data_IF_502088258627
#
_entry.id   IF_502088258627
#
_cell.length_a   1.000
_cell.length_b   1.000
_cell.length_c   1.000
_cell.angle_alpha   90.00
_cell.angle_beta   90.00
_cell.angle_gamma   90.00
#
_symmetry.space_group_name_H-M   'P 1'
#
loop_
_entity.id
_entity.type
_entity.pdbx_description
1 polymer ?
#
# COMPACT_ATOMS: atom_id res chain seq x y z
N UNK A 1 -11.59 -1.26 -22.35
CA UNK A 1 -10.96 -1.99 -21.04
C UNK A 1 -9.74 -0.41 -21.09
N UNK A 2 -10.44 0.65 -20.23
CA UNK A 2 -9.65 1.80 -20.17
C UNK A 2 -8.47 1.23 -19.24
N UNK A 3 -7.56 1.76 -19.79
CA UNK A 3 -5.68 1.37 -19.50
C UNK A 3 -5.46 2.32 -18.01
N UNK A 4 -5.89 0.68 -17.30
CA UNK A 4 -6.04 1.28 -15.38
C UNK A 4 -4.65 0.93 -15.13
N UNK A 5 -3.85 2.28 -14.64
CA UNK A 5 -2.59 2.22 -14.11
C UNK A 5 -2.61 2.07 -12.66
N UNK A 6 -1.80 1.05 -12.05
CA UNK A 6 -1.85 1.04 -10.89
C UNK A 6 -0.96 1.31 -9.77
N UNK A 7 -0.28 2.37 -8.81
CA UNK A 7 0.54 2.02 -7.90
C UNK A 7 0.82 1.62 -6.69
N UNK A 8 1.53 0.25 -6.52
CA UNK A 8 1.43 -0.42 -5.39
C UNK A 8 2.80 -0.21 -4.32
N UNK A 9 2.25 0.47 -3.43
CA UNK A 9 3.52 0.77 -2.52
C UNK A 9 3.90 -0.63 -2.17
N UNK A 10 5.21 -0.13 -1.18
CA UNK A 10 5.71 -1.24 -1.13
C UNK A 10 5.49 -2.98 -1.78
N UNK A 11 5.89 -2.62 -3.53
CA UNK A 11 5.59 -3.51 -4.06
C UNK A 11 6.95 -4.41 -4.46
N UNK A 12 7.81 -4.60 -3.44
CA UNK A 12 8.91 -4.87 -3.21
C UNK A 12 8.89 -5.88 -1.70
N UNK A 13 8.01 -5.65 -1.37
CA UNK A 13 7.47 -6.05 0.00
C UNK A 13 6.85 -7.92 -0.14
N UNK A 14 6.42 -8.46 0.68
CA UNK A 14 5.91 -9.78 1.03
C UNK A 14 4.47 -9.80 0.18
N UNK A 15 3.50 -9.00 0.50
CA UNK A 15 2.57 -8.58 0.08
C UNK A 15 2.51 -8.25 -1.21
N UNK A 16 3.01 -6.82 -1.26
CA UNK A 16 3.27 -5.89 -2.88
C UNK A 16 3.70 -6.89 -3.75
N UNK A 17 4.98 -7.80 -3.92
CA UNK A 17 6.03 -8.82 -5.02
C UNK A 17 4.26 -9.30 -5.61
N UNK A 18 3.83 -9.28 -4.48
CA UNK A 18 2.64 -10.76 -5.03
C UNK A 18 1.32 -9.74 -5.96
N UNK A 19 1.47 -8.77 -5.38
CA UNK A 19 0.14 -8.14 -6.04
C UNK A 19 0.77 -7.56 -7.21
N UNK A 20 2.01 -7.23 -7.75
CA UNK A 20 2.92 -6.62 -8.89
C UNK A 20 2.59 -7.74 -10.03
N UNK A 21 3.09 -9.09 -9.11
CA UNK A 21 3.47 -10.22 -10.28
C UNK A 21 1.57 -10.66 -10.78
N UNK A 22 0.58 -10.24 -10.20
CA UNK A 22 -0.54 -11.00 -10.16
C UNK A 22 -1.37 -9.90 -11.29
N UNK A 23 -1.30 -8.45 -10.95
CA UNK A 23 -1.39 -7.26 -11.96
C UNK A 23 -0.65 -7.37 -13.35
N UNK A 24 0.83 -7.81 -13.12
CA UNK A 24 1.52 -7.55 -14.30
C UNK A 24 0.66 -8.95 -15.49
N UNK A 25 0.52 -10.03 -14.98
CA UNK A 25 0.09 -11.52 -15.52
C UNK A 25 -1.21 -10.85 -16.19
N UNK A 26 -2.22 -10.20 -15.27
CA UNK A 26 -2.95 -9.66 -16.25
C UNK A 26 -3.55 -8.80 -17.49
N UNK A 27 -1.99 -8.28 -17.55
CA UNK A 27 -1.29 -7.05 -18.34
C UNK A 27 -2.62 -5.79 -17.90
N UNK A 28 -2.75 -5.49 -16.29
CA UNK A 28 -2.78 -4.17 -16.23
C UNK A 28 -1.27 -3.63 -15.76
N UNK A 29 -1.13 -2.36 -16.30
CA UNK A 29 -0.01 -1.54 -16.16
C UNK A 29 -0.14 -1.16 -14.75
N UNK A 30 1.19 -1.47 -13.66
CA UNK A 30 2.03 -1.21 -12.50
C UNK A 30 2.94 -0.51 -12.76
N UNK A 31 2.86 0.43 -11.32
CA UNK A 31 3.99 1.39 -11.21
C UNK A 31 4.36 0.49 -9.79
N UNK A 32 5.76 0.19 -9.17
CA UNK A 32 6.18 0.05 -7.82
C UNK A 32 6.46 1.16 -7.66
N UNK A 33 5.88 1.22 -6.06
CA UNK A 33 6.08 2.15 -5.14
C UNK A 33 7.62 1.77 -4.20
N UNK A 34 8.74 2.36 -4.34
CA UNK A 34 9.61 1.78 -3.09
C UNK A 34 10.22 3.29 -3.69
N UNK A 35 11.14 3.56 -2.32
CA UNK A 35 12.76 3.98 -2.33
C UNK A 35 13.42 4.36 -2.92
N UNK A 36 13.91 3.13 -3.50
CA UNK A 36 14.82 2.56 -5.16
C UNK A 36 14.25 2.63 -6.43
N UNK A 37 12.55 2.95 -6.53
CA UNK A 37 11.94 3.16 -7.64
C UNK A 37 12.58 4.59 -8.54
N UNK A 38 11.66 4.66 -9.59
CA UNK A 38 11.67 5.55 -10.22
C UNK A 38 10.45 5.85 -11.04
N UNK A 39 9.64 7.03 -10.52
CA UNK A 39 9.35 8.04 -8.98
C UNK A 39 9.74 6.80 -7.84
N UNK A 40 10.50 7.58 -6.74
CA UNK A 40 10.81 7.33 -5.58
C UNK A 40 9.18 7.31 -4.69
N UNK A 41 9.29 6.62 -3.84
CA UNK A 41 8.21 6.70 -2.93
C UNK A 41 8.73 6.52 -1.56
N UNK A 42 8.82 7.07 -0.98
CA UNK A 42 9.31 7.10 0.67
C UNK A 42 8.11 7.68 1.83
N UNK A 43 8.00 6.96 2.75
CA UNK A 43 6.57 7.64 3.64
C UNK A 43 7.42 8.35 4.33
N UNK A 44 8.74 8.34 4.84
CA UNK A 44 8.95 9.54 5.62
C UNK A 44 9.28 10.85 4.90
N UNK A 45 9.56 10.72 3.37
CA UNK A 45 9.26 11.94 2.68
C UNK A 45 8.26 12.34 1.83
N UNK A 46 7.14 12.98 2.13
CA UNK A 46 6.27 13.67 1.40
C UNK A 46 6.28 14.34 -0.08
N UNK A 47 7.57 14.97 -0.21
CA UNK A 47 7.94 15.14 -1.58
C UNK A 47 7.80 14.58 -2.63
N UNK A 48 8.17 12.77 -2.11
CA UNK A 48 8.39 12.22 -3.26
C UNK A 48 6.84 11.34 -3.42
N UNK A 49 5.52 11.85 -2.57
CA UNK A 49 4.58 11.13 -2.94
C UNK A 49 3.91 11.41 -4.09
N UNK A 50 4.00 12.94 -4.46
CA UNK A 50 3.33 13.07 -5.97
C UNK A 50 4.02 12.41 -7.20
N UNK A 51 4.55 12.64 -7.14
CA UNK A 51 5.31 11.87 -8.53
C UNK A 51 5.29 10.68 -8.75
N UNK A 52 5.24 9.63 -7.54
CA UNK A 52 4.69 8.10 -7.22
C UNK A 52 2.93 8.29 -7.89
N UNK A 53 2.32 9.35 -7.73
CA UNK A 53 0.66 9.09 -8.14
C UNK A 53 0.73 9.50 -9.47
N UNK A 54 1.37 10.30 -9.93
CA UNK A 54 1.24 10.90 -10.97
C UNK A 54 0.74 10.08 -12.57
N UNK A 55 -0.20 10.35 -12.86
CA UNK A 55 -0.85 9.32 -13.99
C UNK A 55 -1.50 8.05 -13.43
N UNK A 56 -1.45 8.11 -12.10
CA UNK A 56 -2.28 6.56 -11.87
C UNK A 56 -3.46 6.75 -11.71
N UNK A 57 -4.40 5.19 -11.49
CA UNK A 57 -5.58 5.49 -11.54
C UNK A 57 -6.33 4.76 -9.92
N UNK A 58 -5.58 3.84 -9.43
CA UNK A 58 -5.62 3.14 -8.32
C UNK A 58 -4.42 2.79 -7.54
N UNK A 59 -4.13 2.77 -6.22
CA UNK A 59 -3.07 2.82 -5.44
C UNK A 59 -3.56 1.70 -4.61
N UNK A 60 -2.63 0.92 -3.99
CA UNK A 60 -2.77 -0.54 -3.38
C UNK A 60 -1.79 0.24 -1.93
N UNK A 61 -2.13 0.25 -0.90
CA UNK A 61 -1.17 0.93 0.43
C UNK A 61 -0.67 -0.37 1.04
N UNK A 62 0.29 -0.15 1.57
CA UNK A 62 0.68 -0.90 3.01
C UNK A 62 1.63 0.16 3.61
N UNK A 63 1.45 0.24 4.24
CA UNK A 63 2.13 1.05 5.40
C UNK A 63 3.20 0.42 6.31
N UNK A 64 4.49 1.26 5.90
CA UNK A 64 5.28 0.28 6.92
C UNK A 64 6.05 1.43 7.96
N UNK A 65 6.38 1.03 9.32
CA UNK A 65 6.35 -0.39 9.55
C UNK A 65 5.24 -1.33 9.88
N UNK A 66 4.22 -0.46 10.30
CA UNK A 66 2.68 -0.68 10.94
C UNK A 66 2.04 0.34 10.89
N UNK A 67 0.58 -0.05 10.97
CA UNK A 67 -0.50 1.10 11.29
C UNK A 67 -0.82 1.13 12.18
N UNK A 68 -0.12 0.67 13.16
CA UNK A 68 -0.32 0.43 14.69
C UNK A 68 0.72 1.38 15.33
N UNK A 69 1.83 2.13 14.70
CA UNK A 69 2.89 3.09 15.10
C UNK A 69 2.81 4.70 15.14
N UNK A 70 2.91 5.47 16.24
CA UNK A 70 2.77 6.80 15.87
C UNK A 70 2.82 7.18 14.30
N UNK A 71 2.22 8.28 13.96
CA UNK A 71 2.56 9.00 13.07
C UNK A 71 1.61 8.44 12.08
N UNK A 72 1.38 7.04 11.84
CA UNK A 72 0.65 6.46 10.59
C UNK A 72 -0.88 6.76 9.98
N UNK A 73 -1.56 7.52 11.33
CA UNK A 73 -2.79 7.54 11.03
C UNK A 73 -2.59 9.23 9.92
N UNK A 74 -1.71 10.21 10.47
CA UNK A 74 -1.69 11.14 9.81
C UNK A 74 -1.08 11.33 9.07
N UNK A 75 -0.05 9.86 7.93
CA UNK A 75 0.64 9.76 6.64
C UNK A 75 -0.53 9.28 6.04
N UNK A 76 -1.11 8.50 6.91
CA UNK A 76 -2.63 7.79 6.04
C UNK A 76 -3.49 8.88 5.85
N UNK A 77 -3.89 10.11 6.39
CA UNK A 77 -5.06 11.27 6.42
C UNK A 77 -3.90 11.62 4.56
N UNK A 78 -2.32 12.02 5.22
CA UNK A 78 -2.20 13.20 3.67
C UNK A 78 -1.68 12.69 2.89
N UNK A 79 -1.68 11.26 2.46
CA UNK A 79 -1.68 10.85 1.13
C UNK A 79 -2.50 10.24 0.95
N UNK A 80 -3.31 10.00 1.76
CA UNK A 80 -4.61 10.04 0.98
C UNK A 80 -5.50 10.73 0.41
N UNK A 81 -5.37 12.14 1.18
CA UNK A 81 -6.29 13.40 0.75
C UNK A 81 -5.03 14.09 -1.14
N UNK A 82 -3.77 13.87 -0.94
CA UNK A 82 -3.26 13.76 -1.64
C UNK A 82 -3.14 12.47 -3.36
N UNK A 83 -3.22 11.25 -2.61
CA UNK A 83 -4.03 10.35 -4.08
C UNK A 83 -5.54 11.11 -4.57
N UNK A 84 -6.60 11.47 -3.74
CA UNK A 84 -7.65 11.55 -4.25
C UNK A 84 -7.18 12.91 -5.33
N UNK A 85 -6.48 13.80 -4.32
CA UNK A 85 -6.21 15.34 -5.14
C UNK A 85 -5.41 15.09 -6.29
N UNK A 86 -4.88 13.91 -6.88
CA UNK A 86 -3.91 13.86 -7.59
C UNK A 86 -4.85 12.47 -9.09
N UNK A 87 -6.23 12.65 -8.76
CA UNK A 87 -7.03 12.27 -9.65
C UNK A 87 -6.81 10.21 -9.25
N UNK A 88 -6.62 9.98 -8.24
CA UNK A 88 -7.04 8.23 -7.97
C UNK A 88 -8.48 8.10 -7.73
N UNK A 89 -9.01 7.53 -8.18
CA UNK A 89 -10.19 6.77 -8.38
C UNK A 89 -10.24 5.51 -7.33
N UNK A 90 -9.75 4.43 -7.27
CA UNK A 90 -9.15 3.71 -6.14
C UNK A 90 -8.29 3.49 -5.50
N UNK A 91 -8.52 3.68 -4.00
CA UNK A 91 -7.91 3.26 -2.81
C UNK A 91 -8.21 1.83 -2.33
N UNK A 92 -6.99 0.94 -2.17
CA UNK A 92 -6.50 -0.50 -1.78
C UNK A 92 -5.77 -0.31 -0.62
N UNK A 93 -6.66 -0.78 0.68
CA UNK A 93 -5.16 -0.19 1.94
C UNK A 93 -5.20 -1.82 2.53
N UNK A 94 -4.40 -2.38 2.31
CA UNK A 94 -3.54 -3.33 3.41
C UNK A 94 -4.16 -2.76 5.04
N UNK A 95 -4.97 -3.64 5.99
CA UNK A 95 -5.21 -3.09 7.12
C UNK A 95 -4.85 -4.35 8.16
N UNK A 96 -5.00 -4.17 9.25
CA UNK A 96 -5.02 -5.42 10.34
C UNK A 96 -6.14 -5.66 11.06
N UNK A 97 -6.23 -6.78 11.25
CA UNK A 97 -7.55 -7.20 12.25
C UNK A 97 -7.54 -7.18 13.16
N UNK A 98 -8.48 -5.88 13.78
CA UNK A 98 -8.83 -6.14 14.97
C UNK A 98 -7.66 -4.95 16.03
N UNK A 99 -7.14 -4.20 15.23
CA UNK A 99 -6.41 -2.89 15.61
C UNK A 99 -7.05 -1.83 15.39
N UNK A 100 -7.03 -1.22 16.73
CA UNK A 100 -7.90 0.39 16.90
C UNK A 100 -7.09 1.48 15.94
N UNK A 101 -6.13 1.24 15.73
CA UNK A 101 -5.04 2.06 15.20
C UNK A 101 -5.50 1.95 13.66
N UNK A 102 -5.11 1.04 13.13
CA UNK A 102 -5.74 0.11 11.81
C UNK A 102 -7.04 0.68 11.07
N UNK A 103 -7.88 0.11 11.97
CA UNK A 103 -9.71 1.15 11.89
C UNK A 103 -9.56 2.30 11.86
N UNK A 104 -8.89 2.97 12.48
CA UNK A 104 -8.96 4.43 12.01
C UNK A 104 -8.20 4.80 10.80
N UNK A 105 -7.53 4.31 10.34
CA UNK A 105 -6.63 3.97 9.22
C UNK A 105 -8.03 4.06 7.70
N UNK A 106 -8.58 3.06 8.14
CA UNK A 106 -9.38 2.51 7.45
C UNK A 106 -10.60 3.59 7.37
N UNK A 107 -10.87 3.81 7.99
CA UNK A 107 -12.05 5.12 7.87
C UNK A 107 -11.37 6.76 7.81
N UNK A 108 -10.22 6.57 7.29
CA UNK A 108 -9.73 7.69 6.65
C UNK A 108 -10.03 7.18 5.52
N UNK A 109 -9.53 6.05 4.25
CA UNK A 109 -9.89 5.70 3.24
C UNK A 109 -11.20 5.50 2.95
N UNK A 110 -11.76 5.09 4.05
CA UNK A 110 -13.44 5.39 3.57
C UNK A 110 -14.32 6.28 3.27
N UNK A 111 -13.68 7.27 3.83
CA UNK A 111 -14.41 8.66 3.94
C UNK A 111 -13.67 9.63 2.75
N UNK A 112 -12.82 8.97 2.11
CA UNK A 112 -12.51 9.96 1.00
C UNK A 112 -13.24 10.50 -0.12
N UNK A 113 -13.93 9.70 -0.28
CA UNK A 113 -14.95 10.46 -1.38
C UNK A 113 -14.74 9.66 -2.60
N UNK A 114 -13.59 8.66 -2.96
CA UNK A 114 -13.33 7.67 -3.60
C UNK A 114 -13.57 6.10 -3.39
N UNK A 115 -13.43 5.26 -4.54
CA UNK A 115 -13.72 4.10 -4.74
C UNK A 115 -12.63 3.24 -3.76
N UNK A 116 -12.87 2.42 -2.82
CA UNK A 116 -12.10 1.89 -1.75
C UNK A 116 -12.74 0.20 -1.41
N UNK A 117 -11.14 -0.17 -1.04
CA UNK A 117 -11.14 -2.07 -0.64
C UNK A 117 -10.17 -1.75 0.71
N UNK A 118 -10.90 -2.29 1.42
CA UNK A 118 -10.08 -2.67 3.36
C UNK A 118 -9.79 -4.09 2.87
N UNK A 119 -8.60 -4.39 3.01
CA UNK A 119 -8.31 -6.24 3.13
C UNK A 119 -7.80 -5.90 4.41
N UNK A 120 -8.55 -6.25 5.48
CA UNK A 120 -7.95 -7.14 7.00
C UNK A 120 -7.16 -8.25 7.17
N UNK A 121 -5.87 -7.87 6.97
CA UNK A 121 -4.77 -8.89 7.26
C UNK A 121 -5.05 -9.38 8.25
N UNK A 122 -4.33 -10.65 8.78
CA UNK A 122 -4.28 -11.38 10.18
C UNK A 122 -2.85 -11.75 9.95
N UNK A 123 -2.36 -12.76 10.83
CA UNK A 123 -0.80 -13.23 10.74
C UNK A 123 -0.74 -13.97 9.14
N UNK A 124 0.28 -13.65 8.63
CA UNK A 124 1.18 -14.16 7.67
C UNK A 124 1.58 -15.55 7.62
N UNK A 125 1.24 -16.58 6.98
CA UNK A 125 2.01 -17.79 7.08
C UNK A 125 3.57 -17.82 6.55
N UNK A 126 3.68 -16.80 5.82
CA UNK A 126 4.98 -16.43 5.08
C UNK A 126 5.48 -15.98 6.19
N UNK A 127 5.51 -15.55 7.15
CA UNK A 127 6.14 -15.01 8.32
C UNK A 127 7.34 -16.85 8.90
N UNK A 128 6.81 -17.73 8.64
CA UNK A 128 7.34 -19.08 8.27
C UNK A 128 8.33 -19.38 7.30
N UNK A 129 8.21 -19.02 6.32
CA UNK A 129 8.80 -19.27 5.13
C UNK A 129 9.71 -18.02 4.94
N UNK A 130 9.18 -17.41 4.88
CA UNK A 130 10.14 -15.90 4.21
C UNK A 130 10.72 -14.76 4.92
N UNK A 131 10.49 -15.09 6.41
CA UNK A 131 11.11 -13.94 7.29
C UNK A 131 11.01 -14.57 8.49
N UNK A 132 11.44 -13.88 10.12
CA UNK A 132 11.92 -13.77 11.02
C UNK A 132 11.76 -15.29 12.15
N UNK A 133 10.60 -15.99 11.39
CA UNK A 133 10.35 -17.27 12.40
C UNK A 133 11.17 -18.28 10.97
N UNK A 134 11.62 -18.37 10.48
CA UNK A 134 12.12 -19.08 9.26
C UNK A 134 13.64 -20.00 10.02
N UNK A 135 14.35 -19.35 10.09
CA UNK A 135 15.72 -19.33 10.69
C UNK A 135 15.57 -20.17 11.92
N UNK A 136 15.14 -19.97 12.73
CA UNK A 136 14.49 -21.10 13.90
C UNK A 136 14.03 -22.17 13.14
N UNK A 137 13.42 -22.43 12.27
CA UNK A 137 12.49 -23.91 11.92
C UNK A 137 13.38 -24.85 11.01
N UNK A 138 14.40 -23.89 10.45
CA UNK A 138 15.73 -24.90 9.44
C UNK A 138 16.92 -25.06 10.13
N UNK A 139 16.75 -24.71 11.88
CA UNK A 139 18.28 -25.31 12.33
C UNK A 139 18.02 -26.48 12.78
#
# INVERSE_FOLDING_TARGET
MENTKILVIGGTGKTGRKVVERLTDRGISVRVGSRNATPAFDWNDPSTWADALNGMNAVYITFQPDLAVPGAKEAIAAFTDLAVNSGIQKIVLLSGKGETEAELCEQIVMNAGVKWTIVRASWFFQNFSESFFLDPIIA
#
